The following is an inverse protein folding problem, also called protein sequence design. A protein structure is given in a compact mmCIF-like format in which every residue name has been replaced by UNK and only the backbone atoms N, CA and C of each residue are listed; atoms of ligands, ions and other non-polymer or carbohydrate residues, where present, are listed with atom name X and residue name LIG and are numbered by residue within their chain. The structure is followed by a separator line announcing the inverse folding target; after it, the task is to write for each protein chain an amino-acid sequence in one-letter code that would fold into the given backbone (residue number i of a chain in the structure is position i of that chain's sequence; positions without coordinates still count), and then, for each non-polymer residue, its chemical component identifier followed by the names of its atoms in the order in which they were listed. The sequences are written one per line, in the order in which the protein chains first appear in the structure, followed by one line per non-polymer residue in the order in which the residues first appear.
data_IF_237543548500
#
_entry.id   IF_237543548500
#
_cell.length_a   1.000
_cell.length_b   1.000
_cell.length_c   1.000
_cell.angle_alpha   90.00
_cell.angle_beta   90.00
_cell.angle_gamma   90.00
#
_symmetry.space_group_name_H-M   'P 1'
#
loop_
_entity.id
_entity.type
_entity.pdbx_description
1 polymer ?
#
# COMPACT_ATOMS: atom_id res chain seq x y z
N UNK A 1 16.36 7.88 -7.13
CA UNK A 1 15.57 7.02 -6.11
C UNK A 1 14.28 7.70 -5.56
N UNK A 2 13.06 7.06 -5.34
CA UNK A 2 11.76 7.60 -5.02
C UNK A 2 12.09 7.18 -3.34
N UNK A 3 11.50 8.19 -2.26
CA UNK A 3 11.39 7.42 -0.63
C UNK A 3 10.27 7.38 -0.20
N UNK A 4 9.19 6.59 0.15
CA UNK A 4 8.41 6.10 1.07
C UNK A 4 8.59 5.96 2.32
N UNK A 5 7.31 6.51 3.38
CA UNK A 5 7.95 6.29 4.88
C UNK A 5 6.46 5.50 5.42
N UNK A 6 6.19 4.69 5.81
CA UNK A 6 5.62 4.12 6.30
C UNK A 6 5.26 4.20 7.61
N UNK A 7 4.00 4.18 8.04
CA UNK A 7 3.39 4.66 9.65
C UNK A 7 2.78 3.51 10.27
N UNK A 8 2.45 2.33 10.14
CA UNK A 8 2.04 0.77 10.58
C UNK A 8 2.88 0.51 11.71
N UNK A 9 3.67 0.74 11.80
CA UNK A 9 4.99 0.40 12.68
C UNK A 9 5.06 0.91 13.56
N UNK A 10 4.71 2.45 14.27
CA UNK A 10 4.80 3.39 15.20
C UNK A 10 3.45 3.47 15.62
N UNK A 11 3.48 3.73 16.89
CA UNK A 11 2.23 4.54 17.74
C UNK A 11 1.82 5.26 17.58
N UNK A 12 0.37 4.81 16.83
CA UNK A 12 0.01 6.30 16.37
C UNK A 12 -0.38 7.72 16.01
N UNK A 13 -0.25 7.59 17.65
CA UNK A 13 0.17 9.09 18.19
C UNK A 13 1.37 10.09 17.29
N UNK A 14 1.92 9.21 17.27
CA UNK A 14 3.13 10.16 16.02
C UNK A 14 3.56 10.11 14.78
N UNK A 15 1.91 9.52 14.32
CA UNK A 15 2.00 9.23 12.87
C UNK A 15 1.35 10.60 11.97
N UNK A 16 0.71 11.49 12.49
CA UNK A 16 1.06 12.87 12.42
C UNK A 16 2.28 13.79 11.91
N UNK A 17 3.09 13.76 13.39
CA UNK A 17 4.39 14.18 13.33
C UNK A 17 4.82 14.04 12.47
N UNK A 18 4.96 12.31 12.01
CA UNK A 18 6.17 11.25 11.34
C UNK A 18 5.73 12.06 9.78
N UNK A 19 4.10 12.11 9.46
CA UNK A 19 4.01 12.52 8.34
C UNK A 19 4.37 13.97 7.86
N UNK A 20 3.51 14.76 8.86
CA UNK A 20 4.53 16.72 8.16
C UNK A 20 5.77 16.54 7.90
N UNK A 21 6.96 15.94 9.35
CA UNK A 21 8.30 15.91 8.88
C UNK A 21 8.39 15.26 7.30
N UNK A 22 8.20 13.87 6.98
CA UNK A 22 8.25 13.56 5.68
C UNK A 22 8.19 14.18 4.73
N UNK A 23 6.50 15.16 4.76
CA UNK A 23 6.24 16.17 3.35
C UNK A 23 7.29 17.23 3.49
N UNK A 24 7.59 17.92 4.76
CA UNK A 24 8.65 19.06 4.98
C UNK A 24 10.00 18.36 4.23
N UNK A 25 10.69 17.55 4.35
CA UNK A 25 12.07 16.55 4.09
C UNK A 25 12.07 16.82 2.81
N UNK A 26 10.93 16.68 1.85
CA UNK A 26 11.00 15.96 0.60
C UNK A 26 10.37 14.27 0.57
N UNK A 27 10.51 13.38 1.71
CA UNK A 27 9.86 11.98 1.34
C UNK A 27 8.97 12.11 0.10
N UNK A 28 8.98 11.03 -1.01
CA UNK A 28 7.73 11.12 -2.10
C UNK A 28 6.56 10.68 -1.73
N UNK A 29 6.54 9.84 -0.65
CA UNK A 29 5.02 8.94 -0.15
C UNK A 29 5.12 8.39 1.39
N UNK A 30 3.80 8.92 1.39
CA UNK A 30 3.68 7.87 2.91
C UNK A 30 2.65 6.58 2.98
N UNK A 31 2.26 5.67 3.82
CA UNK A 31 1.69 4.68 3.89
C UNK A 31 1.55 3.96 4.78
N UNK A 32 -0.02 3.76 5.13
CA UNK A 32 -0.91 3.35 5.76
C UNK A 32 -0.77 1.40 6.01
N UNK A 33 -0.97 0.79 6.58
CA UNK A 33 -1.50 -0.63 6.43
C UNK A 33 -2.91 -0.42 6.85
N UNK A 34 -3.52 -1.75 6.38
CA UNK A 34 -4.78 -1.77 6.91
C UNK A 34 -5.48 -3.10 7.33
N UNK A 35 -6.23 -3.34 8.21
CA UNK A 35 -6.98 -4.38 8.49
C UNK A 35 -8.11 -3.68 8.82
N UNK A 36 -9.28 -4.69 8.73
CA UNK A 36 -10.29 -4.41 9.63
C UNK A 36 -10.96 -4.95 10.82
N UNK A 37 -10.44 -6.20 11.46
CA UNK A 37 -10.43 -6.05 12.02
C UNK A 37 -9.52 -7.76 12.94
N UNK A 38 -9.23 -7.92 14.02
CA UNK A 38 -8.45 -8.87 14.50
C UNK A 38 -9.39 -9.91 15.78
N UNK A 39 -9.52 -11.02 15.10
CA UNK A 39 -10.43 -11.84 16.18
C UNK A 39 -9.29 -12.15 17.65
N UNK A 40 -10.24 -12.12 18.25
CA UNK A 40 -9.37 -12.50 19.45
C UNK A 40 -8.43 -13.72 19.28
N UNK A 41 -9.03 -14.71 19.36
CA UNK A 41 -7.67 -15.64 18.76
C UNK A 41 -7.33 -15.67 16.88
N UNK A 42 -5.62 -15.23 17.38
CA UNK A 42 -4.86 -15.38 16.42
C UNK A 42 -4.40 -16.37 15.74
N UNK A 43 -4.40 -17.41 16.16
CA UNK A 43 -4.38 -18.67 15.69
C UNK A 43 -4.39 -18.99 14.11
N UNK A 44 -4.93 -18.45 13.45
CA UNK A 44 -5.10 -18.61 12.26
C UNK A 44 -4.15 -17.24 11.73
N UNK A 45 -3.49 -16.84 12.23
CA UNK A 45 -2.71 -15.69 11.66
C UNK A 45 -1.06 -16.34 11.21
N UNK A 46 -1.52 -16.74 10.26
CA UNK A 46 -0.23 -17.10 9.40
C UNK A 46 0.28 -15.96 8.89
N UNK A 47 1.24 -14.91 9.12
CA UNK A 47 1.48 -13.80 8.55
C UNK A 47 2.86 -14.86 7.07
N UNK A 48 2.66 -14.39 5.57
CA UNK A 48 3.70 -14.94 4.74
C UNK A 48 4.93 -14.06 5.22
N UNK A 49 5.39 -13.49 6.02
CA UNK A 49 6.56 -13.30 5.99
C UNK A 49 7.30 -14.37 6.98
N UNK A 50 9.00 -13.52 7.37
CA UNK A 50 10.06 -14.35 8.23
C UNK A 50 9.58 -14.10 9.37
N UNK A 51 8.82 -12.91 9.63
CA UNK A 51 8.47 -12.43 10.89
C UNK A 51 7.39 -11.74 11.13
N UNK A 52 6.34 -12.28 12.09
CA UNK A 52 4.61 -11.45 11.88
C UNK A 52 5.13 -10.01 12.54
N UNK A 53 4.73 -9.02 12.36
CA UNK A 53 4.42 -7.95 12.96
C UNK A 53 3.96 -8.10 14.50
N UNK A 54 4.12 -7.34 15.29
CA UNK A 54 4.03 -7.79 16.68
C UNK A 54 2.33 -7.50 16.87
N UNK A 55 1.53 -8.04 16.47
CA UNK A 55 0.07 -8.24 16.32
C UNK A 55 -0.87 -8.31 17.39
N UNK A 56 -1.22 -7.96 18.08
CA UNK A 56 -2.00 -8.27 19.46
C UNK A 56 -3.49 -8.29 18.78
N UNK A 57 -4.72 -8.71 19.36
CA UNK A 57 -5.95 -8.82 19.22
C UNK A 57 -6.50 -7.19 19.67
N UNK A 58 -5.74 -6.54 20.27
CA UNK A 58 -5.99 -5.38 20.42
C UNK A 58 -5.27 -4.34 19.87
N UNK A 59 -4.61 -4.61 18.99
CA UNK A 59 -3.46 -3.68 18.17
C UNK A 59 -4.46 -2.55 17.32
N UNK A 60 -4.26 -1.47 17.62
CA UNK A 60 -5.44 0.03 17.31
C UNK A 60 -5.34 -0.27 15.80
N UNK A 61 -6.34 -0.17 15.11
CA UNK A 61 -6.79 -0.03 13.62
C UNK A 61 -7.96 1.35 13.10
N UNK A 62 -7.27 2.21 12.47
CA UNK A 62 -7.83 2.87 11.72
C UNK A 62 -8.41 2.83 10.41
N UNK A 63 -9.09 3.53 9.69
CA UNK A 63 -9.62 3.24 8.73
C UNK A 63 -8.22 4.00 7.77
N UNK A 64 -7.87 3.55 6.98
CA UNK A 64 -6.45 4.01 6.64
C UNK A 64 -6.82 5.41 5.46
N UNK A 65 -8.21 4.95 4.75
CA UNK A 65 -8.31 6.17 3.76
C UNK A 65 -9.04 7.40 4.49
N UNK A 66 -9.71 7.24 5.29
CA UNK A 66 -10.35 8.07 6.21
C UNK A 66 -9.14 9.00 6.68
N UNK A 67 -8.11 8.08 7.51
CA UNK A 67 -6.94 8.71 8.13
C UNK A 67 -6.07 9.48 7.25
N UNK A 68 -6.01 9.38 6.07
CA UNK A 68 -4.96 9.95 4.71
C UNK A 68 -5.68 11.08 4.51
N UNK A 69 -6.87 10.71 4.40
CA UNK A 69 -7.72 12.26 3.76
C UNK A 69 -7.90 13.61 5.21
N UNK A 70 -7.54 13.29 6.80
CA UNK A 70 -6.92 13.95 7.81
C UNK A 70 -5.49 14.65 7.61
N UNK A 71 -4.38 13.80 6.59
CA UNK A 71 -2.78 14.09 6.85
C UNK A 71 -2.90 14.46 5.38
N UNK A 72 -3.94 14.46 4.51
CA UNK A 72 -3.65 15.67 3.36
C UNK A 72 -3.94 16.51 3.53
N UNK A 73 -4.74 17.64 4.82
CA UNK A 73 -5.02 18.65 5.29
C UNK A 73 -3.73 19.42 5.69
N UNK A 74 -2.89 18.50 6.18
CA UNK A 74 -1.84 18.64 7.17
C UNK A 74 -0.09 18.99 6.46
N UNK A 75 -0.69 18.34 5.01
CA UNK A 75 0.95 17.99 4.45
C UNK A 75 0.28 18.31 2.65
N UNK A 76 1.27 18.89 2.27
CA UNK A 76 1.20 19.66 0.94
C UNK A 76 1.65 18.76 -0.59
N UNK A 77 2.72 18.16 -0.64
CA UNK A 77 3.49 17.56 -1.42
C UNK A 77 3.09 16.10 -1.35
N UNK A 78 3.70 15.55 0.06
CA UNK A 78 3.62 13.86 -0.20
C UNK A 78 2.80 12.97 -0.50
N UNK A 79 2.67 12.18 -1.47
CA UNK A 79 1.80 11.33 -2.03
C UNK A 79 1.07 10.05 -0.64
N UNK A 80 -0.05 10.37 -0.78
CA UNK A 80 -0.98 9.55 -0.11
C UNK A 80 -1.46 8.29 0.08
N UNK A 81 -0.84 6.89 0.09
CA UNK A 81 -0.89 5.38 0.12
C UNK A 81 -0.79 4.52 0.82
N UNK A 82 -2.18 3.49 0.57
CA UNK A 82 -2.23 2.54 1.59
C UNK A 82 -1.42 1.53 0.94
N UNK A 83 -0.59 0.67 2.07
CA UNK A 83 0.04 -0.72 1.62
C UNK A 83 -0.22 -2.01 3.16
N UNK A 84 -1.51 -2.89 2.60
CA UNK A 84 -2.26 -2.17 1.66
C UNK A 84 -3.87 -1.82 2.50
N UNK A 85 -4.67 -1.52 1.45
CA UNK A 85 -6.27 -1.58 1.64
C UNK A 85 -6.85 -2.92 1.27
N UNK A 86 -7.67 -3.67 2.04
CA UNK A 86 -8.17 -4.91 2.02
C UNK A 86 -9.28 -4.62 1.61
N UNK A 87 -9.20 -3.85 -0.08
CA UNK A 87 -10.12 -3.95 -1.33
C UNK A 87 -11.49 -4.79 -1.62
N UNK A 88 -11.29 -5.88 -1.28
CA UNK A 88 -11.75 -7.37 -1.58
C UNK A 88 -13.15 -7.13 -0.34
N UNK A 89 -12.60 -6.73 0.82
CA UNK A 89 -13.65 -7.06 2.23
C UNK A 89 -14.87 -6.34 2.18
N UNK A 90 -14.95 -5.22 0.97
CA UNK A 90 -15.78 -4.47 1.40
C UNK A 90 -16.81 -4.12 -0.48
N UNK A 91 -18.04 -3.84 -0.36
CA UNK A 91 -17.98 -3.62 -1.51
C UNK A 91 -17.38 -2.58 -2.69
N UNK A 92 -17.06 -2.64 -3.71
CA UNK A 92 -16.19 -1.51 -4.26
C UNK A 92 -16.70 -0.58 -4.36
N UNK A 93 -17.55 -0.02 -4.17
CA UNK A 93 -18.77 1.11 -3.92
C UNK A 93 -17.93 2.34 -3.04
N UNK A 94 -17.37 1.28 -1.84
CA UNK A 94 -17.16 1.80 -0.92
C UNK A 94 -15.95 2.45 -0.79
N UNK A 95 -15.04 1.21 -1.08
CA UNK A 95 -13.40 1.50 -1.65
C UNK A 95 -12.85 2.47 -2.75
N UNK A 96 -13.78 2.61 -3.40
CA UNK A 96 -13.73 2.75 -4.98
C UNK A 96 -14.35 4.98 -4.24
N UNK A 97 -15.04 5.13 -3.30
CA UNK A 97 -15.27 6.36 -3.10
C UNK A 97 -14.42 6.69 -2.10
N UNK A 98 -14.20 5.92 -1.21
CA UNK A 98 -12.53 6.73 -0.24
C UNK A 98 -11.82 7.15 -0.98
N UNK A 99 -10.83 5.81 -2.31
CA UNK A 99 -9.61 6.50 -2.80
C UNK A 99 -10.13 7.55 -4.00
N UNK A 100 -11.13 7.96 -4.64
CA UNK A 100 -11.77 8.98 -5.44
C UNK A 100 -11.59 10.31 -3.81
N UNK A 101 -12.57 10.58 -2.88
CA UNK A 101 -12.91 11.43 -2.14
C UNK A 101 -11.09 11.87 -1.86
N UNK A 102 -9.86 10.48 -1.18
CA UNK A 102 -8.75 11.10 -0.91
C UNK A 102 -7.74 11.60 -1.87
N UNK A 103 -7.93 11.20 -3.01
CA UNK A 103 -7.40 12.09 -4.67
C UNK A 103 -7.72 13.36 -4.16
N UNK A 104 -9.22 13.45 -4.38
CA UNK A 104 -9.82 15.05 -4.68
C UNK A 104 -9.53 15.86 -3.72
N UNK A 105 -9.52 15.48 -1.67
CA UNK A 105 -9.00 16.19 -0.99
C UNK A 105 -7.78 16.65 -0.87
N UNK A 106 -6.71 15.64 -1.50
CA UNK A 106 -5.37 15.92 -1.53
C UNK A 106 -5.16 16.28 -3.13
N UNK A 107 -5.09 16.89 -3.25
CA UNK A 107 -5.19 17.49 -5.28
C UNK A 107 -4.15 16.77 -5.55
N UNK A 108 -5.06 15.38 -5.39
CA UNK A 108 -4.19 14.02 -6.65
C UNK A 108 -3.25 13.65 -6.15
N UNK A 109 -2.75 13.35 -4.88
CA UNK A 109 -1.77 12.97 -4.44
C UNK A 109 -2.22 11.52 -3.68
N UNK A 110 -3.36 11.01 -3.83
CA UNK A 110 -3.63 9.81 -3.49
C UNK A 110 -2.80 8.57 -4.34
N UNK A 111 -2.57 7.02 -3.72
CA UNK A 111 -1.96 6.21 -4.40
C UNK A 111 -2.98 4.76 -4.15
N UNK A 112 -3.44 4.39 -4.52
CA UNK A 112 -4.51 2.73 -4.04
C UNK A 112 -3.34 1.54 -4.09
N UNK A 113 -3.16 1.50 -3.25
CA UNK A 113 -2.20 0.16 -3.00
C UNK A 113 -3.44 -0.83 -2.28
N UNK A 114 -3.40 -1.94 -3.09
CA UNK A 114 -4.34 -2.51 -2.64
C UNK A 114 -4.00 -4.24 -2.31
N UNK A 115 -4.22 -4.95 -1.77
CA UNK A 115 -4.03 -5.95 -1.51
C UNK A 115 -5.17 -7.27 -0.99
N UNK A 116 -4.94 -8.78 -1.56
CA UNK A 116 -5.81 -9.81 -0.79
C UNK A 116 -5.98 -10.51 0.46
N UNK A 117 -5.33 -9.64 1.05
CA UNK A 117 -5.25 -10.35 2.58
C UNK A 117 -4.51 -11.35 2.75
N UNK A 118 -3.70 -11.24 3.87
CA UNK A 118 -3.10 -12.29 4.94
C UNK A 118 -3.96 -13.22 5.80
N UNK A 119 -4.73 -12.65 6.84
CA UNK A 119 -5.18 -13.08 7.90
C UNK A 119 -6.94 -13.87 7.72
N UNK A 120 -7.25 -14.86 7.61
CA UNK A 120 -8.37 -15.65 7.44
C UNK A 120 -9.35 -14.72 8.53
N UNK A 121 -8.85 -14.76 9.55
CA UNK A 121 -9.52 -14.25 10.72
C UNK A 121 -10.85 -13.08 10.62
N UNK A 122 -10.30 -12.57 9.87
CA UNK A 122 -10.88 -11.16 9.27
C UNK A 122 -12.00 -11.31 8.41
N UNK A 123 -11.88 -12.07 7.50
CA UNK A 123 -12.71 -12.44 6.32
C UNK A 123 -13.67 -13.45 6.54
N UNK A 124 -13.22 -14.43 7.61
CA UNK A 124 -14.43 -14.95 7.96
C UNK A 124 -15.34 -14.02 9.09
N UNK A 125 -14.88 -13.11 10.08
CA UNK A 125 -15.47 -11.89 10.78
C UNK A 125 -16.24 -11.27 9.78
N UNK A 126 -16.27 -11.48 8.38
CA UNK A 126 -16.71 -10.10 7.27
C UNK A 126 -17.39 -11.33 6.76
N UNK A 127 -18.28 -12.40 7.04
CA UNK A 127 -18.78 -13.57 6.22
C UNK A 127 -18.57 -13.70 4.46
N UNK A 128 -17.25 -13.57 4.40
CA UNK A 128 -16.34 -13.34 3.17
C UNK A 128 -15.64 -14.97 3.24
N UNK A 129 -16.11 -15.61 2.43
CA UNK A 129 -14.98 -16.68 2.10
C UNK A 129 -13.38 -16.23 1.45
N UNK A 130 -12.73 -16.73 2.53
CA UNK A 130 -10.97 -16.42 2.44
C UNK A 130 -10.65 -16.76 1.22
N UNK A 131 -11.13 -18.18 0.88
CA UNK A 131 -10.31 -18.84 -0.85
C UNK A 131 -10.31 -18.00 -1.76
N UNK A 132 -12.09 -16.99 -1.56
CA UNK A 132 -11.98 -16.43 -3.00
C UNK A 132 -11.70 -14.86 -2.79
N UNK A 133 -10.76 -14.36 -2.00
CA UNK A 133 -9.55 -12.96 -1.63
C UNK A 133 -9.32 -12.80 -2.69
N UNK A 134 -8.55 -13.05 -4.03
CA UNK A 134 -7.68 -13.00 -5.37
C UNK A 134 -8.41 -12.70 -6.45
N UNK A 135 -9.51 -13.73 -6.45
CA UNK A 135 -10.31 -13.48 -7.80
C UNK A 135 -11.57 -12.07 -7.28
N UNK A 136 -11.98 -11.96 -6.16
CA UNK A 136 -12.24 -11.13 -5.40
C UNK A 136 -12.14 -9.45 -5.59
N UNK A 137 -10.84 -10.17 -5.21
CA UNK A 137 -10.11 -8.67 -5.59
C UNK A 137 -9.54 -7.96 -7.07
N UNK A 138 -9.75 -8.99 -7.84
CA UNK A 138 -8.91 -8.85 -9.48
C UNK A 138 -10.75 -8.01 -9.54
N UNK A 139 -12.04 -8.89 -9.60
CA UNK A 139 -13.07 -8.00 -9.92
C UNK A 139 -13.18 -6.74 -9.03
N UNK A 140 -12.99 -6.39 -8.21
CA UNK A 140 -13.32 -5.21 -7.29
C UNK A 140 -12.37 -4.40 -7.65
N UNK A 141 -10.86 -4.29 -8.54
CA UNK A 141 -10.20 -3.59 -9.24
C UNK A 141 -10.87 -3.06 -10.20
N UNK A 142 -11.16 -4.27 -11.12
CA UNK A 142 -11.93 -3.92 -12.90
C UNK A 142 -12.96 -3.12 -12.44
N UNK A 143 -13.94 -3.17 -11.57
CA UNK A 143 -15.10 -2.54 -11.02
C UNK A 143 -14.45 -0.94 -10.59
N UNK A 144 -13.78 -1.00 -9.53
CA UNK A 144 -13.29 0.48 -9.44
C UNK A 144 -12.64 1.25 -10.39
N UNK A 145 -11.93 1.00 -11.50
CA UNK A 145 -11.47 1.77 -12.34
C UNK A 145 -12.60 2.06 -13.20
N UNK A 146 -13.64 1.03 -13.54
CA UNK A 146 -14.96 1.69 -14.46
C UNK A 146 -15.50 2.54 -13.57
N UNK A 147 -15.65 2.79 -12.60
CA UNK A 147 -16.01 3.74 -11.81
C UNK A 147 -15.45 4.84 -11.73
N UNK A 148 -14.15 4.99 -11.89
CA UNK A 148 -13.01 6.21 -11.77
C UNK A 148 -13.27 6.87 -13.11
N UNK A 149 -13.55 6.54 -14.35
CA UNK A 149 -13.83 6.63 -15.81
C UNK A 149 -14.52 6.72 -16.65
N UNK A 150 -15.59 5.92 -15.97
CA UNK A 150 -17.15 5.87 -16.92
C UNK A 150 -17.95 6.65 -16.82
N UNK A 151 -18.95 7.45 -17.40
CA UNK A 151 -19.78 8.03 -17.00
C UNK A 151 -21.31 7.48 -16.33
N UNK A 152 -21.02 6.08 -16.81
CA UNK A 152 -22.35 5.30 -15.59
C UNK A 152 -21.47 3.98 -16.36
N UNK A 153 -21.66 3.22 -15.09
CA UNK A 153 -21.39 1.41 -14.96
C UNK A 153 -22.67 0.72 -14.46
N UNK A 154 -22.88 -0.07 -15.23
CA UNK A 154 -23.44 -1.44 -15.48
C UNK A 154 -22.62 -2.63 -14.93
N UNK A 155 -22.49 -3.77 -14.49
CA UNK A 155 -21.76 -4.92 -13.47
C UNK A 155 -22.67 -5.83 -13.60
N UNK A 156 -21.74 -7.01 -14.51
CA UNK A 156 -22.47 -8.39 -13.56
C UNK A 156 -21.55 -9.34 -13.57
N UNK A 157 -21.20 -9.75 -12.20
CA UNK A 157 -19.79 -10.31 -12.14
C UNK A 157 -19.83 -11.22 -11.37
N UNK A 158 -18.75 -12.22 -11.04
CA UNK A 158 -19.10 -13.39 -9.90
C UNK A 158 -19.57 -12.94 -8.68
N UNK A 159 -18.94 -11.93 -8.28
CA UNK A 159 -18.75 -11.43 -6.72
C UNK A 159 -19.98 -10.10 -6.33
N UNK A 160 -19.79 -9.42 -7.61
CA UNK A 160 -20.12 -7.78 -7.57
C UNK A 160 -21.78 -7.97 -9.03
N UNK A 161 -22.53 -7.27 -8.39
CA UNK A 161 -23.71 -6.94 -9.39
C UNK A 161 -24.24 -6.33 -9.36
N UNK A 162 -24.76 -5.04 -10.51
CA UNK A 162 -25.40 -4.05 -9.95
C UNK A 162 -26.08 -3.57 -11.30
N UNK A 163 -27.05 -2.98 -10.92
CA UNK A 163 -27.39 -2.06 -12.78
C UNK A 163 -27.10 -0.61 -12.71
N UNK A 164 -27.20 -0.03 -14.09
CA UNK A 164 -26.58 0.84 -14.62
C UNK A 164 -26.27 2.09 -13.30
N UNK A 165 -25.13 2.86 -13.14
CA UNK A 165 -24.89 3.82 -11.72
C UNK A 165 -23.78 4.59 -12.80
N UNK A 166 -24.33 6.05 -12.02
CA UNK A 166 -23.71 7.10 -11.66
C UNK A 166 -22.90 7.10 -10.81
N UNK A 167 -21.37 7.63 -10.96
CA UNK A 167 -20.18 7.02 -9.63
C UNK A 167 -19.90 8.58 -10.23
N UNK A 168 -20.32 9.65 -8.85
CA UNK A 168 -19.41 11.04 -8.93
C UNK A 168 -19.31 11.28 -7.36
N UNK A 169 -17.79 12.16 -7.21
CA UNK A 169 -17.00 12.73 -8.14
C UNK A 169 -16.36 11.83 -8.78
N UNK A 170 -15.55 11.85 -10.04
CA UNK A 170 -14.21 11.33 -10.18
C UNK A 170 -13.32 11.59 -9.70
N UNK A 171 -12.20 10.78 -9.67
CA UNK A 171 -10.81 10.90 -8.59
C UNK A 171 -10.30 12.27 -9.82
N UNK A 172 -9.23 13.09 -9.31
CA UNK A 172 -8.73 14.40 -10.11
C UNK A 172 -7.54 13.15 -10.58
N UNK A 173 -6.93 13.01 -10.59
CA UNK A 173 -5.59 11.52 -11.33
C UNK A 173 -6.89 10.53 -12.48
N UNK A 174 -5.99 10.85 -13.52
CA UNK A 174 -6.78 9.76 -14.79
C UNK A 174 -5.29 9.51 -15.65
N UNK A 175 -5.16 8.37 -15.01
CA UNK A 175 -6.02 7.09 -13.88
C UNK A 175 -5.35 7.23 -12.72
N UNK A 176 -6.24 7.19 -11.94
CA UNK A 176 -5.72 7.03 -10.36
C UNK A 176 -4.43 5.43 -10.34
N UNK A 177 -3.95 6.27 -10.04
CA UNK A 177 -2.82 4.32 -9.52
C UNK A 177 -3.28 3.76 -8.57
N UNK A 178 -3.18 2.38 -9.04
CA UNK A 178 -3.29 1.18 -8.08
C UNK A 178 -2.38 0.56 -8.53
N UNK A 179 -1.65 0.50 -7.29
CA UNK A 179 -0.58 -0.74 -6.92
C UNK A 179 -0.92 -2.26 -6.56
N UNK A 180 -0.64 -2.85 -6.75
CA UNK A 180 -1.12 -4.06 -5.73
C UNK A 180 0.08 -4.86 -4.81
N UNK A 181 -0.38 -5.30 -3.85
CA UNK A 181 0.76 -6.13 -3.09
C UNK A 181 1.12 -7.56 -2.94
N UNK A 182 1.64 -8.36 -2.83
CA UNK A 182 1.57 -9.76 -2.80
C UNK A 182 3.29 -10.42 -3.76
N UNK A 183 3.03 -11.64 -3.41
CA UNK A 183 4.20 -12.09 -4.03
C UNK A 183 4.35 -13.51 -5.10
N UNK A 184 2.81 -13.93 -4.98
CA UNK A 184 1.97 -15.13 -5.04
C UNK A 184 2.30 -15.16 -6.56
N UNK A 185 2.51 -15.98 -7.87
CA UNK A 185 2.80 -16.28 -8.84
C UNK A 185 1.19 -15.31 -9.78
N UNK A 186 -0.37 -15.94 -8.76
CA UNK A 186 -1.45 -14.78 -8.77
C UNK A 186 -1.45 -13.78 -8.80
N UNK A 187 -0.60 -13.16 -7.50
CA UNK A 187 -0.24 -11.46 -6.96
C UNK A 187 0.36 -11.05 -8.65
N UNK A 188 1.54 -11.73 -9.08
CA UNK A 188 2.59 -11.11 -9.82
C UNK A 188 1.67 -10.71 -10.90
N UNK A 189 1.14 -11.86 -11.74
CA UNK A 189 0.18 -11.42 -12.68
C UNK A 189 -0.89 -10.59 -12.83
N UNK A 190 -1.55 -10.56 -11.12
CA UNK A 190 -2.20 -8.97 -11.06
C UNK A 190 -1.81 -8.06 -11.19
N UNK A 191 -0.46 -7.70 -10.53
CA UNK A 191 0.42 -6.67 -10.82
C UNK A 191 0.31 -6.36 -12.59
N UNK A 192 1.05 -6.95 -13.44
CA UNK A 192 0.90 -7.37 -14.87
C UNK A 192 -0.12 -6.77 -15.34
N UNK A 193 -1.49 -7.17 -15.52
CA UNK A 193 -2.82 -7.07 -15.54
C UNK A 193 -3.78 -6.11 -15.43
N UNK A 194 -3.60 -5.49 -14.56
CA UNK A 194 -4.74 -4.88 -13.76
C UNK A 194 -4.16 -3.83 -13.25
N UNK A 195 -2.69 -3.64 -12.64
CA UNK A 195 -2.38 -2.44 -12.10
C UNK A 195 -1.37 -1.73 -12.75
N UNK A 196 -0.53 -0.83 -12.00
CA UNK A 196 -0.05 0.22 -12.35
C UNK A 196 1.25 0.46 -11.82
N UNK A 197 1.68 -0.18 -10.41
CA UNK A 197 2.90 -0.53 -9.73
C UNK A 197 2.79 -2.31 -9.02
N UNK A 198 3.78 -2.35 -8.45
CA UNK A 198 3.16 -3.73 -7.09
C UNK A 198 4.55 -3.07 -5.94
N UNK A 199 3.72 -3.67 -4.99
CA UNK A 199 4.50 -3.03 -3.88
C UNK A 199 4.49 -4.68 -3.22
N UNK A 200 6.13 -4.35 -2.64
CA UNK A 200 6.67 -6.01 -2.19
C UNK A 200 6.34 -5.88 -0.74
N UNK A 201 6.50 -7.09 0.10
CA UNK A 201 6.92 -7.57 1.51
C UNK A 201 8.09 -6.72 1.82
N UNK A 202 8.75 -7.14 3.11
CA UNK A 202 9.88 -6.62 3.35
C UNK A 202 10.63 -6.95 2.90
N UNK A 203 11.92 -6.86 1.98
CA UNK A 203 13.26 -7.20 1.23
C UNK A 203 14.28 -6.98 1.50
N UNK A 204 15.39 -7.81 1.38
CA UNK A 204 16.58 -7.54 1.28
C UNK A 204 16.98 -7.70 -0.23
N UNK A 205 17.62 -7.02 -0.80
CA UNK A 205 18.35 -6.93 -2.09
C UNK A 205 18.26 -8.69 -2.81
N UNK A 206 18.84 -9.01 -1.97
CA UNK A 206 18.80 -10.72 -2.09
C UNK A 206 17.61 -11.61 -2.14
N UNK A 207 17.09 -11.16 -1.15
CA UNK A 207 15.32 -11.64 -1.33
C UNK A 207 14.68 -11.33 -2.40
N UNK A 208 14.74 -10.07 -2.81
CA UNK A 208 13.70 -9.41 -3.45
C UNK A 208 13.97 -9.98 -5.32
N UNK A 209 15.35 -10.32 -5.50
CA UNK A 209 15.69 -10.59 -6.53
C UNK A 209 14.86 -11.82 -7.47
N UNK A 210 13.96 -12.54 -6.83
CA UNK A 210 13.36 -13.59 -7.51
C UNK A 210 11.95 -12.98 -8.33
N UNK A 211 11.41 -12.10 -6.93
CA UNK A 211 10.31 -11.26 -7.62
C UNK A 211 10.65 -10.89 -8.42
N UNK A 212 11.77 -9.74 -8.64
CA UNK A 212 11.48 -8.52 -9.11
C UNK A 212 12.27 -9.21 -10.64
N UNK A 213 12.96 -10.38 -10.49
CA UNK A 213 13.19 -10.85 -12.31
C UNK A 213 12.06 -11.65 -12.88
N UNK A 214 10.76 -12.29 -11.89
CA UNK A 214 9.58 -12.32 -12.10
C UNK A 214 8.85 -11.52 -12.68
N UNK A 215 8.52 -10.30 -12.10
CA UNK A 215 7.92 -9.09 -12.76
C UNK A 215 8.65 -8.59 -13.85
N UNK A 216 10.02 -8.66 -13.82
CA UNK A 216 10.39 -8.13 -15.23
C UNK A 216 9.38 -9.52 -16.47
N UNK A 217 9.71 -10.58 -16.44
CA UNK A 217 9.21 -11.31 -17.14
C UNK A 217 7.74 -11.34 -17.83
N UNK A 218 6.93 -10.43 -16.66
CA UNK A 218 5.43 -10.57 -17.00
C UNK A 218 5.01 -9.20 -17.30
N UNK A 219 6.18 -7.94 -17.74
CA UNK A 219 5.61 -6.95 -17.72
C UNK A 219 5.52 -6.74 -19.34
N UNK A 220 6.04 -7.86 -20.32
CA UNK A 220 6.07 -7.57 -21.96
C UNK A 220 5.46 -6.33 -22.57
N UNK A 221 6.60 -5.98 -22.10
CA UNK A 221 6.87 -4.15 -22.73
C UNK A 221 6.07 -2.95 -21.99
N UNK A 222 4.80 -3.61 -21.27
CA UNK A 222 4.28 -2.90 -20.03
C UNK A 222 5.08 -2.17 -19.45
N UNK A 223 5.20 -0.46 -18.44
CA UNK A 223 6.21 -0.12 -17.58
C UNK A 223 5.13 0.34 -16.71
N UNK A 224 5.67 -0.75 -15.34
CA UNK A 224 5.07 -0.46 -14.11
C UNK A 224 5.64 -0.27 -13.15
N UNK A 225 5.01 0.73 -11.87
CA UNK A 225 6.21 0.70 -10.72
C UNK A 225 6.34 -0.16 -9.65
N UNK A 226 7.62 -0.16 -9.40
CA UNK A 226 7.94 -1.40 -8.53
C UNK A 226 8.75 -0.34 -6.93
N UNK A 227 7.50 -0.73 -5.89
CA UNK A 227 8.03 -0.27 -4.84
C UNK A 227 8.05 -1.40 -3.80
N UNK A 228 9.39 -1.68 -2.95
CA UNK A 228 10.03 -2.38 -1.87
C UNK A 228 9.68 -1.59 -1.10
N UNK A 229 9.42 -2.50 0.27
CA UNK A 229 9.76 -2.12 1.17
C UNK A 229 11.11 -2.80 2.05
N UNK A 230 12.13 -1.94 2.48
CA UNK A 230 13.66 -2.14 2.67
C UNK A 230 13.23 -3.05 3.62
N UNK A 231 13.62 -4.02 4.09
CA UNK A 231 13.75 -5.25 5.06
C UNK A 231 15.15 -4.24 6.18
N UNK A 232 14.82 -3.50 7.10
CA UNK A 232 16.05 -3.26 7.87
C UNK A 232 16.50 -4.53 8.47
N UNK A 233 17.98 -4.37 8.70
CA UNK A 233 18.40 -5.59 9.77
C UNK A 233 18.69 -5.35 10.84
N UNK A 234 18.56 -5.90 11.94
CA UNK A 234 18.56 -5.53 13.37
C UNK A 234 19.91 -4.83 13.47
N UNK A 235 20.08 -3.08 13.36
CA UNK A 235 20.89 -2.34 13.49
C UNK A 235 20.71 -1.33 14.29
N UNK A 236 21.49 -0.88 14.82
CA UNK A 236 21.32 0.86 15.46
C UNK A 236 20.78 2.07 14.31
N UNK A 237 21.35 1.53 13.04
CA UNK A 237 20.96 2.71 11.87
C UNK A 237 20.26 1.47 10.80
N UNK A 238 18.71 1.54 10.71
CA UNK A 238 18.19 0.60 10.03
C UNK A 238 17.90 1.32 8.26
N UNK A 239 18.38 1.80 7.80
CA UNK A 239 18.45 2.74 6.61
C UNK A 239 19.31 2.36 5.36
N UNK A 240 18.93 1.76 4.15
CA UNK A 240 19.77 1.54 3.50
C UNK A 240 20.91 2.76 3.05
N UNK A 241 22.37 2.06 2.72
CA UNK A 241 23.27 2.95 2.64
C UNK A 241 23.33 3.44 1.24
N UNK A 242 23.69 4.41 0.61
CA UNK A 242 24.02 5.35 -0.89
C UNK A 242 23.96 3.93 -1.38
N UNK A 243 24.55 3.09 -1.25
CA UNK A 243 25.33 2.30 -2.90
C UNK A 243 24.21 1.58 -2.75
N UNK A 244 23.63 0.53 -1.33
CA UNK A 244 22.30 -0.40 -1.50
C UNK A 244 20.93 0.95 -2.32
N UNK A 245 20.81 1.93 -2.00
CA UNK A 245 19.95 2.55 -2.88
C UNK A 245 20.47 2.43 -4.13
N UNK A 246 21.60 2.42 -4.78
CA UNK A 246 21.96 2.65 -6.09
C UNK A 246 22.05 1.25 -6.51
N UNK A 247 22.11 0.05 -5.86
CA UNK A 247 21.60 -1.37 -5.87
C UNK A 247 20.19 -1.53 -6.26
N UNK A 248 19.70 -1.25 -5.59
CA UNK A 248 18.26 -1.08 -5.52
C UNK A 248 17.30 -0.94 -6.92
N UNK A 249 18.40 1.03 -7.43
CA UNK A 249 17.77 1.22 -8.73
C UNK A 249 18.65 0.35 -9.76
N UNK A 250 19.47 -0.59 -9.52
CA UNK A 250 19.81 -1.15 -10.74
C UNK A 250 18.94 -2.17 -11.17
N UNK A 251 18.45 -2.83 -10.16
CA UNK A 251 16.96 -4.18 -10.19
C UNK A 251 15.92 -3.25 -10.97
N UNK A 252 15.96 -1.95 -11.15
CA UNK A 252 15.06 -1.92 -11.48
C UNK A 252 13.38 -1.19 -10.65
N UNK A 253 14.07 -0.93 -9.27
CA UNK A 253 13.07 -0.67 -8.43
C UNK A 253 13.08 0.85 -8.53
N UNK A 254 11.82 1.78 -8.55
CA UNK A 254 11.38 2.91 -8.53
C UNK A 254 10.92 3.48 -7.13
N UNK A 255 11.00 2.95 -6.14
CA UNK A 255 10.55 3.79 -4.86
C UNK A 255 10.82 2.27 -3.75
N UNK A 256 11.42 2.69 -2.65
CA UNK A 256 11.91 2.32 -1.37
C UNK A 256 10.96 2.80 -0.77
N UNK A 257 10.47 1.75 0.24
CA UNK A 257 9.84 2.19 1.35
C UNK A 257 10.92 2.07 2.61
N UNK A 258 11.19 3.16 3.30
CA UNK A 258 12.11 2.68 4.39
C UNK A 258 11.37 3.57 6.42
N UNK A 259 12.36 2.74 6.84
CA UNK A 259 11.62 2.73 8.00
C UNK A 259 12.92 3.14 8.79
N UNK A 260 13.80 4.25 8.70
CA UNK A 260 14.82 4.61 9.26
C UNK A 260 15.18 4.74 10.77
N UNK A 261 14.01 4.13 11.87
CA UNK A 261 13.98 3.99 12.63
C UNK A 261 13.63 2.77 13.99
N UNK A 262 13.88 2.69 15.07
CA UNK A 262 13.58 1.27 15.54
C UNK A 262 12.64 1.38 16.61
N UNK A 263 12.56 2.89 17.42
CA UNK A 263 11.66 3.41 18.38
C UNK A 263 11.04 4.38 17.85
N UNK A 264 9.58 4.84 18.33
CA UNK A 264 9.19 5.59 17.75
C UNK A 264 9.65 7.08 18.08
N UNK A 265 9.58 7.27 19.32
CA UNK A 265 10.41 8.85 20.10
C UNK A 265 11.34 9.08 19.22
N UNK A 266 12.32 8.40 18.42
CA UNK A 266 13.05 8.50 17.75
C UNK A 266 12.99 8.93 15.71
N UNK A 267 11.48 8.51 15.36
CA UNK A 267 10.93 8.26 14.21
C UNK A 267 11.51 9.89 13.37
N UNK A 268 11.04 11.02 14.05
CA UNK A 268 11.38 12.03 13.28
C UNK A 268 12.88 12.69 13.02
N UNK A 269 13.58 12.41 14.34
CA UNK A 269 14.95 12.64 14.04
C UNK A 269 15.35 11.71 13.22
N UNK A 270 15.41 10.79 13.10
CA UNK A 270 15.87 9.81 12.12
C UNK A 270 15.62 9.87 10.91
N UNK A 271 14.74 10.16 10.17
CA UNK A 271 14.17 11.16 9.35
C UNK A 271 14.57 12.04 8.69
N UNK A 272 15.05 13.05 9.71
CA UNK A 272 15.89 14.32 9.31
C UNK A 272 17.42 13.68 9.46
N UNK A 273 17.88 13.39 9.99
CA UNK A 273 19.35 12.19 9.32
C UNK A 273 19.32 11.43 8.11
N UNK A 274 18.19 10.81 8.08
CA UNK A 274 18.40 9.86 6.94
C UNK A 274 17.95 11.10 5.38
N UNK A 275 17.58 11.72 5.28
CA UNK A 275 17.28 12.85 4.77
C UNK A 275 18.43 13.72 4.14
N UNK A 276 19.39 14.16 5.01
CA UNK A 276 20.32 14.28 5.27
C UNK A 276 21.71 13.65 4.49
N UNK A 277 21.29 12.38 4.54
CA UNK A 277 22.31 11.36 4.06
C UNK A 277 21.91 11.14 2.48
N UNK A 278 20.79 11.16 2.09
CA UNK A 278 20.62 11.28 0.90
C UNK A 278 19.82 11.91 0.02
N UNK A 279 20.27 13.13 0.55
CA UNK A 279 20.00 14.39 -0.15
C UNK A 279 18.49 14.60 -0.68
N UNK A 280 17.72 14.82 0.19
CA UNK A 280 15.81 14.55 -0.03
C UNK A 280 15.45 15.88 1.00
#
# INVERSE_FOLDING_TARGET
MKFGVPLGLIHPAAWKDVAVAADELGFESLWIPEHLVFATDLSLAAYPGTSAPGITPHTPLFDAPAYLCWLAGLTSRIRLGTAVHLFALRHPFVSARAFATLDIVSGGRAICGVGAGWYPGEWIAAGIDFATRGPRLDEAITVARRLWSEESVAHTGRFFSFPEVAFEPKPIQHPLPVLAGGESAAALRRVATLCDGWISMPHTLESAAPQLARLAELRDGRRFSVTVHVRSPPSPSPSPSPDEVAAWAGLGVDRLIVRPWSRTRDAVDRLIAFAAEHGI
#
